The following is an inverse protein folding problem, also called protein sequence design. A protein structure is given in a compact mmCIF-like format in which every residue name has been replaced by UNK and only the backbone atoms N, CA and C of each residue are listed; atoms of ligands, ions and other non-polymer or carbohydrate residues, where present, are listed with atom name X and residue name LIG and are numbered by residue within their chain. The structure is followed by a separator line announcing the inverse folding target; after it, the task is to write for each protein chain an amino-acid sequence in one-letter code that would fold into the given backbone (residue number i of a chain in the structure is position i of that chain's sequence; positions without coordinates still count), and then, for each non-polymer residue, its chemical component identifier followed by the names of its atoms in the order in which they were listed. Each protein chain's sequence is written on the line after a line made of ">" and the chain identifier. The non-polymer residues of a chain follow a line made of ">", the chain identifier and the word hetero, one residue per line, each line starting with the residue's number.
data_IF_706752686280
#
_entry.id   IF_706752686280
#
_cell.length_a   1.000
_cell.length_b   1.000
_cell.length_c   1.000
_cell.angle_alpha   90.00
_cell.angle_beta   90.00
_cell.angle_gamma   90.00
#
_symmetry.space_group_name_H-M   'P 1'
#
loop_
_entity.id
_entity.type
_entity.pdbx_description
1 polymer ?
#
# COMPACT_ATOMS: atom_id res chain seq x y z
N UNK A 1 22.10 -47.70 11.67
CA UNK A 1 20.83 -46.77 12.36
C UNK A 1 21.28 -45.25 13.15
N UNK A 2 21.11 -44.38 12.52
CA UNK A 2 19.98 -43.64 11.69
C UNK A 2 20.02 -42.21 11.45
N UNK A 3 19.78 -42.03 10.30
CA UNK A 3 19.85 -41.04 9.33
C UNK A 3 18.56 -39.55 9.72
N UNK A 4 19.39 -38.64 10.20
CA UNK A 4 18.93 -37.62 11.00
C UNK A 4 19.47 -36.03 10.16
N UNK A 5 18.08 -36.28 9.08
CA UNK A 5 18.03 -35.37 8.36
C UNK A 5 17.72 -34.00 9.63
N UNK A 6 18.70 -32.52 9.15
CA UNK A 6 18.01 -31.43 9.61
C UNK A 6 19.16 -30.96 8.67
N UNK A 7 18.98 -30.75 7.37
CA UNK A 7 19.51 -29.71 6.64
C UNK A 7 19.01 -28.78 5.68
N UNK A 8 17.63 -28.38 6.32
CA UNK A 8 16.44 -27.58 5.75
C UNK A 8 15.71 -26.36 6.66
N UNK A 9 16.81 -25.96 7.65
CA UNK A 9 16.73 -24.70 8.07
C UNK A 9 16.71 -23.78 7.03
N UNK A 10 15.77 -23.84 6.02
CA UNK A 10 15.97 -22.49 4.81
C UNK A 10 15.53 -21.01 5.26
N UNK A 11 16.52 -19.77 4.94
CA UNK A 11 16.20 -18.77 5.38
C UNK A 11 15.40 -18.09 4.64
N UNK A 12 14.12 -18.45 4.69
CA UNK A 12 12.97 -18.33 4.10
C UNK A 12 11.61 -17.72 5.19
N UNK A 13 12.31 -17.71 6.25
CA UNK A 13 11.22 -16.84 7.27
C UNK A 13 10.51 -15.50 6.75
N UNK A 14 11.54 -14.99 6.03
CA UNK A 14 11.29 -13.01 5.91
C UNK A 14 10.55 -12.95 5.01
N UNK A 15 9.77 -14.20 3.90
CA UNK A 15 8.35 -13.87 2.72
C UNK A 15 7.16 -14.85 2.96
N UNK A 16 6.11 -14.41 2.31
CA UNK A 16 5.46 -15.16 2.40
C UNK A 16 5.11 -15.30 1.01
N UNK A 17 5.01 -16.34 0.60
CA UNK A 17 4.79 -16.84 -0.93
C UNK A 17 3.36 -17.51 -0.84
N UNK A 18 2.71 -16.98 -2.09
CA UNK A 18 1.67 -16.59 -2.65
C UNK A 18 1.22 -17.07 -4.41
N UNK A 19 0.14 -17.49 -4.61
CA UNK A 19 -0.04 -17.17 -5.72
C UNK A 19 -1.35 -16.56 -6.66
N UNK A 20 -0.68 -15.98 -7.92
CA UNK A 20 -1.86 -15.22 -8.58
C UNK A 20 -1.80 -15.31 -9.83
N UNK A 21 -3.49 -15.62 -10.13
CA UNK A 21 -3.75 -15.86 -11.33
C UNK A 21 -4.05 -14.47 -12.24
N UNK A 22 -3.11 -14.64 -13.49
CA UNK A 22 -3.27 -13.70 -14.53
C UNK A 22 -3.95 -14.38 -16.17
N UNK A 23 -4.74 -14.26 -16.68
CA UNK A 23 -5.58 -15.20 -16.94
C UNK A 23 -5.65 -16.26 -17.21
N UNK A 24 -5.14 -17.55 -17.58
CA UNK A 24 -5.39 -18.47 -17.58
C UNK A 24 -3.63 -18.79 -17.49
N UNK A 25 -3.34 -18.55 -16.67
CA UNK A 25 -1.95 -18.61 -16.05
C UNK A 25 -1.53 -18.50 -14.34
N UNK A 26 -1.27 -19.26 -13.64
CA UNK A 26 -0.46 -19.20 -12.07
C UNK A 26 0.38 -18.66 -11.99
N UNK A 27 1.04 -17.34 -11.60
CA UNK A 27 2.42 -17.31 -10.97
C UNK A 27 2.46 -17.13 -9.40
N UNK A 28 3.69 -17.89 -9.17
CA UNK A 28 3.63 -17.49 -7.85
C UNK A 28 5.01 -16.66 -7.37
N UNK A 29 4.17 -15.97 -6.35
CA UNK A 29 4.73 -14.86 -6.07
C UNK A 29 5.15 -14.74 -4.73
N UNK A 30 6.25 -13.85 -4.03
CA UNK A 30 6.66 -13.63 -2.67
C UNK A 30 6.51 -12.62 -2.33
N UNK A 31 6.00 -11.87 -1.16
CA UNK A 31 6.27 -10.48 -1.06
C UNK A 31 7.39 -10.64 0.52
N UNK A 32 7.99 -9.51 1.10
CA UNK A 32 9.43 -9.67 1.81
C UNK A 32 8.18 -9.05 2.75
N UNK A 33 8.71 -9.82 3.92
CA UNK A 33 8.22 -9.28 5.47
C UNK A 33 8.51 -8.12 5.65
N UNK A 34 9.37 -6.88 5.35
CA UNK A 34 9.87 -5.59 5.22
C UNK A 34 8.53 -4.81 4.72
N UNK A 35 8.03 -5.45 3.40
CA UNK A 35 7.15 -4.75 2.77
C UNK A 35 5.89 -4.96 3.09
N UNK A 36 5.53 -5.87 4.08
CA UNK A 36 4.17 -6.33 5.01
C UNK A 36 4.01 -5.12 5.90
N UNK A 37 5.30 -5.45 6.84
CA UNK A 37 5.69 -4.45 8.03
C UNK A 37 5.77 -3.25 7.46
N UNK A 38 6.17 -2.48 6.74
CA UNK A 38 6.00 -1.49 6.01
C UNK A 38 4.53 -0.56 5.91
N UNK A 39 3.85 -1.68 5.08
CA UNK A 39 2.64 -1.39 5.11
C UNK A 39 1.64 -1.21 5.69
N UNK A 40 1.82 -2.41 7.26
CA UNK A 40 0.97 -2.40 8.17
C UNK A 40 1.48 -1.46 9.01
N UNK A 41 2.92 -0.55 9.16
CA UNK A 41 3.47 -0.33 10.04
C UNK A 41 3.52 -0.52 11.48
N UNK A 42 4.27 -1.59 11.19
CA UNK A 42 4.30 -2.86 12.46
C UNK A 42 5.94 -2.46 12.67
N UNK A 43 6.37 -2.10 14.02
CA UNK A 43 7.58 -2.59 14.40
C UNK A 43 8.92 -3.28 14.58
N UNK A 44 9.93 -3.34 13.58
CA UNK A 44 10.66 -3.96 12.79
C UNK A 44 11.45 -4.86 14.19
N UNK A 45 12.05 -5.91 14.64
CA UNK A 45 11.40 -6.95 13.18
C UNK A 45 9.98 -7.35 14.36
N UNK A 46 9.55 -8.12 13.63
CA UNK A 46 8.35 -8.36 13.18
C UNK A 46 8.12 -9.84 13.30
N UNK A 47 7.02 -10.32 14.21
CA UNK A 47 6.42 -12.08 14.10
C UNK A 47 6.34 -12.11 12.79
N UNK A 48 6.59 -13.85 12.67
CA UNK A 48 5.78 -14.56 11.67
C UNK A 48 3.89 -15.05 11.56
N UNK A 49 3.74 -14.69 12.86
CA UNK A 49 2.56 -14.55 12.48
C UNK A 49 1.57 -13.36 12.29
N UNK A 50 2.73 -11.68 12.58
CA UNK A 50 1.78 -11.04 12.53
C UNK A 50 2.07 -10.29 11.26
N UNK A 51 2.87 -10.84 10.41
CA UNK A 51 3.27 -10.88 8.92
C UNK A 51 2.18 -11.19 7.86
N UNK A 52 2.08 -12.26 8.43
CA UNK A 52 1.03 -13.37 7.98
C UNK A 52 -0.54 -12.62 8.36
N UNK A 53 -0.89 -11.94 9.52
CA UNK A 53 -2.40 -11.48 9.72
C UNK A 53 -2.38 -10.07 8.84
N UNK A 54 -1.12 -9.45 8.51
CA UNK A 54 -0.37 -8.36 7.74
C UNK A 54 -1.15 -8.70 6.32
N UNK A 55 -0.41 -10.07 5.78
CA UNK A 55 -0.62 -10.33 4.66
C UNK A 55 -2.05 -10.88 4.41
N UNK A 56 -2.97 -11.46 5.51
CA UNK A 56 -4.29 -11.37 4.69
C UNK A 56 -5.05 -9.95 4.67
N UNK A 57 -4.68 -9.32 5.75
CA UNK A 57 -5.63 -7.66 5.67
C UNK A 57 -5.14 -7.10 4.36
N UNK A 58 -3.67 -7.49 4.01
CA UNK A 58 -3.69 -6.61 2.19
C UNK A 58 -3.29 -7.33 1.56
N UNK A 59 -4.31 -8.58 1.23
CA UNK A 59 -4.30 -9.34 -0.24
C UNK A 59 -4.76 -8.71 -0.98
N UNK A 60 -5.44 -7.76 -0.83
CA UNK A 60 -6.32 -7.41 -2.48
C UNK A 60 -5.02 -6.26 -3.05
N UNK A 61 -4.73 -5.84 -1.84
CA UNK A 61 -3.31 -4.70 -2.30
C UNK A 61 -2.21 -5.61 -2.87
N UNK A 62 -1.78 -6.41 -2.15
CA UNK A 62 -0.60 -7.52 -2.54
C UNK A 62 -0.86 -7.76 -3.80
N UNK A 63 -1.89 -9.09 -4.18
CA UNK A 63 -2.81 -9.05 -4.84
C UNK A 63 -2.53 -7.94 -6.46
N UNK A 64 -2.99 -7.08 -6.53
CA UNK A 64 -3.40 -5.71 -7.60
C UNK A 64 -1.70 -5.56 -7.98
N UNK A 65 -0.58 -5.15 -6.39
CA UNK A 65 1.11 -4.79 -6.77
C UNK A 65 1.35 -6.25 -7.64
N UNK A 66 0.97 -7.70 -7.34
CA UNK A 66 1.55 -8.49 -8.27
C UNK A 66 1.19 -8.71 -9.48
N UNK A 67 -0.41 -7.89 -9.64
CA UNK A 67 -0.81 -7.81 -11.40
C UNK A 67 0.36 -6.78 -12.02
N UNK A 68 0.09 -5.89 -11.63
CA UNK A 68 0.95 -4.63 -11.49
C UNK A 68 2.00 -4.61 -11.92
N UNK A 69 2.59 -5.61 -11.54
CA UNK A 69 4.43 -5.93 -11.55
C UNK A 69 4.48 -6.69 -12.78
N UNK A 70 3.36 -7.98 -12.70
CA UNK A 70 3.35 -8.97 -14.30
C UNK A 70 3.45 -7.79 -14.99
N UNK A 71 2.52 -6.98 -15.66
CA UNK A 71 2.44 -6.19 -15.98
C UNK A 71 3.51 -5.29 -16.74
N UNK A 72 3.98 -4.71 -16.11
CA UNK A 72 5.66 -4.43 -16.11
C UNK A 72 6.55 -5.11 -16.66
N UNK A 73 6.80 -6.28 -16.18
CA UNK A 73 7.79 -6.88 -16.19
C UNK A 73 7.37 -8.72 -16.21
N UNK A 74 6.49 -8.72 -17.26
CA UNK A 74 6.32 -10.70 -17.56
C UNK A 74 7.26 -11.93 -17.02
N UNK A 75 6.95 -12.22 -16.10
CA UNK A 75 7.94 -13.24 -15.38
C UNK A 75 7.99 -14.51 -16.43
N UNK A 76 8.83 -15.23 -17.11
CA UNK A 76 8.77 -15.98 -17.98
C UNK A 76 8.32 -17.69 -16.84
N UNK A 77 8.24 -18.61 -17.47
CA UNK A 77 7.44 -19.31 -17.31
C UNK A 77 7.98 -20.24 -15.88
N UNK A 78 7.42 -20.31 -15.29
CA UNK A 78 8.49 -20.87 -13.79
C UNK A 78 9.00 -20.12 -12.87
N UNK A 79 9.44 -18.72 -13.13
CA UNK A 79 10.00 -17.88 -12.12
C UNK A 79 8.86 -17.35 -11.37
N UNK A 80 9.76 -16.98 -10.10
CA UNK A 80 8.88 -16.47 -9.19
C UNK A 80 8.84 -15.02 -8.80
N UNK A 81 7.90 -14.02 -8.87
CA UNK A 81 7.67 -12.92 -8.53
C UNK A 81 7.65 -12.16 -7.22
N UNK A 82 8.79 -11.20 -7.02
CA UNK A 82 9.12 -10.88 -5.67
C UNK A 82 8.49 -9.22 -5.45
N UNK A 83 7.81 -9.13 -4.53
CA UNK A 83 6.97 -7.71 -4.34
C UNK A 83 8.14 -7.35 -2.64
N UNK A 84 8.40 -5.84 -3.81
CA UNK A 84 8.99 -5.13 -2.46
C UNK A 84 8.17 -4.24 -1.44
N UNK A 85 8.63 -3.49 -0.77
CA UNK A 85 7.73 -2.15 -0.25
C UNK A 85 7.45 -1.12 -1.36
N UNK A 86 8.27 -0.77 -2.20
CA UNK A 86 8.06 -0.14 -3.52
C UNK A 86 7.23 -0.76 -4.07
N UNK A 87 6.98 -1.94 -4.59
CA UNK A 87 5.53 -2.21 -5.61
C UNK A 87 4.35 -1.90 -4.91
N UNK A 88 4.11 -2.09 -3.65
CA UNK A 88 3.32 -2.11 -3.16
C UNK A 88 2.60 -0.33 -2.96
N UNK A 89 3.61 0.20 -3.09
CA UNK A 89 3.45 1.68 -2.51
C UNK A 89 2.59 2.46 -4.01
N UNK A 90 3.17 1.31 -4.93
CA UNK A 90 2.78 1.61 -6.84
C UNK A 90 1.47 1.17 -7.31
N UNK A 91 0.73 1.00 -5.87
CA UNK A 91 -0.52 0.00 -6.17
C UNK A 91 -1.26 1.75 -6.13
N UNK A 92 -2.80 1.90 -7.04
CA UNK A 92 -3.27 2.94 -6.96
C UNK A 92 -4.12 2.65 -5.95
N UNK A 93 -4.31 3.81 -5.42
CA UNK A 93 -5.28 4.25 -3.74
C UNK A 93 -6.40 3.41 -3.66
N UNK A 94 -7.47 3.33 -4.96
CA UNK A 94 -8.64 2.97 -5.29
C UNK A 94 -8.76 1.23 -4.94
N UNK A 95 -7.58 0.71 -4.58
CA UNK A 95 -7.41 -0.78 -4.47
C UNK A 95 -7.31 -1.18 -3.16
N UNK A 96 -6.74 -0.41 -2.47
CA UNK A 96 -6.54 -0.22 -0.94
C UNK A 96 -5.39 0.72 -0.16
N UNK A 97 -6.05 1.35 0.78
CA UNK A 97 -4.62 2.15 1.48
C UNK A 97 -3.82 1.39 2.39
N UNK A 98 -2.76 1.04 1.63
CA UNK A 98 -1.61 0.56 2.70
C UNK A 98 -1.57 2.10 3.41
N UNK A 99 -1.49 1.60 4.98
CA UNK A 99 -1.13 2.90 5.89
C UNK A 99 0.47 2.61 6.15
N UNK A 100 1.58 2.84 5.02
CA UNK A 100 2.37 3.58 4.92
C UNK A 100 2.49 4.65 6.23
N UNK A 101 3.29 4.67 7.01
CA UNK A 101 3.44 5.61 8.12
C UNK A 101 2.46 7.26 7.63
N UNK A 102 1.45 7.32 8.02
CA UNK A 102 1.13 8.79 8.10
C UNK A 102 1.82 9.78 7.26
N UNK A 103 1.25 9.70 5.68
CA UNK A 103 1.56 10.62 4.79
C UNK A 103 0.13 10.17 3.84
N UNK A 104 -1.20 10.94 4.25
CA UNK A 104 -1.60 11.36 3.59
C UNK A 104 -1.30 12.42 2.63
N UNK A 105 -1.39 11.64 1.11
CA UNK A 105 -1.46 13.07 0.46
C UNK A 105 -2.48 13.84 1.03
N UNK A 106 -2.19 15.06 1.55
CA UNK A 106 -3.84 16.11 1.48
C UNK A 106 -4.10 16.35 0.15
N UNK A 107 -5.16 15.88 -0.35
CA UNK A 107 -5.75 15.31 -1.52
C UNK A 107 -6.63 16.46 -1.27
N UNK A 108 -6.73 18.06 -1.13
CA UNK A 108 -6.83 19.33 -2.21
C UNK A 108 -7.92 19.38 -0.59
N UNK A 109 -8.11 19.64 0.29
CA UNK A 109 -8.75 21.12 1.13
C UNK A 109 -8.43 22.41 -0.16
N UNK A 110 -9.03 22.09 -1.12
CA UNK A 110 -9.37 23.05 -2.10
C UNK A 110 -10.66 23.37 -1.04
N UNK A 111 -10.99 24.35 -0.27
CA UNK A 111 -12.08 24.69 0.07
C UNK A 111 -11.27 26.41 -0.09
N UNK A 112 -11.46 27.09 -1.34
CA UNK A 112 -11.50 28.14 -1.96
C UNK A 112 -10.65 29.07 -0.53
N UNK A 113 -9.25 29.69 -1.07
CA UNK A 113 -9.40 31.06 -0.48
C UNK A 113 -11.45 31.82 -0.24
N UNK A 114 -12.02 32.21 0.20
CA UNK A 114 -13.16 33.05 0.17
C UNK A 114 -12.58 34.09 -0.26
N UNK A 115 -12.82 34.66 -1.85
CA UNK A 115 -12.39 36.41 -2.11
C UNK A 115 -13.25 36.85 -1.06
N UNK A 116 -12.21 37.65 -0.61
CA UNK A 116 -12.17 39.05 -0.25
C UNK A 116 -13.07 40.27 -0.88
N UNK A 117 -14.29 40.35 -1.51
CA UNK A 117 -15.58 40.62 -1.52
C UNK A 117 -15.48 41.62 -0.83
N UNK A 118 -15.32 43.15 -0.48
CA UNK A 118 -15.54 44.04 -0.25
C UNK A 118 -16.82 44.70 -0.63
N UNK A 119 -17.94 44.54 0.29
CA UNK A 119 -19.44 45.43 0.14
C UNK A 119 -18.65 46.35 1.60
N UNK A 120 -18.14 47.42 1.03
CA UNK A 120 -17.59 48.59 1.85
C UNK A 120 -19.12 49.27 1.95
N UNK A 121 -19.58 48.90 3.04
CA UNK A 121 -21.01 49.92 3.65
C UNK A 121 -20.58 51.42 3.60
N UNK A 122 -21.29 52.00 2.50
CA UNK A 122 -21.14 53.41 2.52
C UNK A 122 -21.71 53.98 3.63
N UNK A 123 -21.47 55.03 4.34
CA UNK A 123 -21.74 55.84 5.49
C UNK A 123 -23.43 56.24 5.10
N UNK A 124 -24.15 56.03 5.96
CA UNK A 124 -25.33 56.58 5.84
C UNK A 124 -25.60 58.06 6.10
N UNK A 125 -25.98 59.07 4.95
CA UNK A 125 -26.09 60.41 5.10
C UNK A 125 -27.15 60.45 6.11
N UNK A 126 -26.74 61.62 7.42
CA UNK A 126 -27.53 61.61 8.16
C UNK A 126 -28.42 63.20 7.36
N UNK A 127 -29.49 63.20 7.74
CA UNK A 127 -30.53 64.32 7.20
C UNK A 127 -31.45 64.12 8.17
N UNK A 128 -32.18 64.98 8.82
CA UNK A 128 -33.12 65.27 9.29
C UNK A 128 -33.72 66.84 8.57
N UNK A 129 -34.98 66.86 8.18
CA UNK A 129 -36.20 67.37 9.09
C UNK A 129 -37.57 67.27 8.33
N UNK A 130 -38.38 67.17 9.46
CA UNK A 130 -39.86 68.04 8.79
C UNK A 130 -40.58 67.69 9.62
#
# INVERSE_FOLDING_TARGET
>A
MTNSRNANQAPDDHFIRFEVQDGSRRVGCMVSGEALEAAAGLTLPSTSLSRQRSFDRFRTLINAAAKLKLARAPVRQGGCLVLESDDLRRVPLEVGVPLFGSLLPETGRTTRPFPDEGGALAPAPSDDPA
#
